data_IF_195751086599
#
_entry.id   IF_195751086599
#
_cell.length_a   1.000
_cell.length_b   1.000
_cell.length_c   1.000
_cell.angle_alpha   90.00
_cell.angle_beta   90.00
_cell.angle_gamma   90.00
#
_symmetry.space_group_name_H-M   'P 1'
#
loop_
_entity.id
_entity.type
_entity.pdbx_description
1 polymer ?
#
# COMPACT_ATOMS: atom_id res chain seq x y z
N UNK A 1 49.72 -6.98 12.97
CA UNK A 1 47.90 -6.90 12.86
C UNK A 1 47.81 -6.08 11.96
N UNK A 2 46.87 -6.53 11.07
CA UNK A 2 45.87 -5.85 9.68
C UNK A 2 45.16 -5.38 10.31
N UNK A 3 44.93 -4.48 9.57
CA UNK A 3 43.87 -3.73 9.16
C UNK A 3 42.56 -4.01 9.21
N UNK A 4 41.52 -3.20 10.63
CA UNK A 4 39.91 -3.89 10.79
C UNK A 4 40.08 -4.99 12.11
N UNK A 5 40.88 -5.14 12.29
CA UNK A 5 41.34 -5.83 13.74
C UNK A 5 41.66 -4.79 15.10
N UNK A 6 41.12 -4.98 15.96
CA UNK A 6 41.56 -4.99 17.46
C UNK A 6 42.42 -5.79 17.92
N UNK A 7 43.59 -5.28 18.85
CA UNK A 7 43.92 -6.27 19.48
C UNK A 7 44.33 -5.82 21.24
N UNK A 8 44.35 -6.85 21.77
CA UNK A 8 45.13 -6.88 23.40
C UNK A 8 46.01 -7.11 23.63
N UNK A 9 47.09 -7.23 24.64
CA UNK A 9 48.38 -7.32 24.82
C UNK A 9 47.51 -8.36 25.72
N UNK A 10 48.08 -9.62 26.04
CA UNK A 10 48.47 -11.14 26.56
C UNK A 10 49.18 -10.80 27.18
N UNK A 11 49.61 -10.68 28.70
CA UNK A 11 51.10 -11.20 29.55
C UNK A 11 50.68 -12.84 29.87
N UNK A 12 51.41 -13.32 29.25
CA UNK A 12 51.49 -15.13 29.82
C UNK A 12 51.14 -15.63 30.86
N UNK A 13 52.34 -14.39 31.33
CA UNK A 13 53.04 -15.35 33.25
C UNK A 13 51.90 -14.46 34.37
N UNK A 14 51.48 -13.63 33.77
CA UNK A 14 50.24 -12.89 34.93
C UNK A 14 48.98 -13.18 34.91
N UNK A 15 48.43 -13.49 33.44
CA UNK A 15 47.13 -13.57 32.50
C UNK A 15 46.91 -12.24 32.51
N UNK A 16 47.29 -11.11 32.91
CA UNK A 16 46.64 -10.01 32.70
C UNK A 16 46.61 -9.05 31.24
N UNK A 17 45.30 -8.60 30.86
CA UNK A 17 45.55 -7.63 29.55
C UNK A 17 45.92 -6.43 30.33
N UNK A 18 46.87 -5.93 28.94
CA UNK A 18 47.17 -4.12 29.20
C UNK A 18 45.76 -3.42 29.12
N UNK A 19 45.58 -2.17 29.49
CA UNK A 19 44.52 -1.63 29.51
C UNK A 19 43.97 -0.96 28.48
N UNK A 20 44.38 -0.49 27.88
CA UNK A 20 44.37 0.01 26.60
C UNK A 20 44.29 -1.20 25.33
N UNK A 21 43.47 -1.10 24.77
CA UNK A 21 42.95 -1.63 23.72
C UNK A 21 43.69 -1.37 22.24
N UNK A 22 44.68 -1.49 21.65
CA UNK A 22 45.23 -1.53 20.27
C UNK A 22 44.71 -1.76 19.23
N UNK A 23 44.22 -0.06 18.28
CA UNK A 23 43.53 -0.01 17.23
C UNK A 23 44.40 0.12 15.83
N UNK A 24 45.57 0.97 16.06
CA UNK A 24 46.56 1.02 14.75
C UNK A 24 47.02 -0.46 14.49
N UNK A 25 47.01 -0.50 13.02
CA UNK A 25 47.98 -1.70 11.98
C UNK A 25 49.02 -1.35 12.31
N UNK A 26 49.88 -2.65 12.26
CA UNK A 26 51.38 -2.27 12.19
C UNK A 26 52.06 -3.35 12.80
N UNK A 27 53.26 -3.35 12.42
CA UNK A 27 54.02 -4.62 13.04
C UNK A 27 54.32 -4.43 14.90
N UNK A 28 54.12 -4.69 15.73
CA UNK A 28 54.16 -4.10 17.10
C UNK A 28 54.90 -5.70 17.71
N UNK A 29 56.28 -4.40 18.58
CA UNK A 29 57.45 -5.67 19.60
C UNK A 29 56.96 -5.39 20.32
N UNK A 30 55.75 -7.39 20.70
CA UNK A 30 54.72 -7.28 22.08
C UNK A 30 55.56 -8.09 23.45
N UNK A 31 57.57 -8.69 22.94
CA UNK A 31 58.44 -8.99 23.86
C UNK A 31 57.99 -10.39 24.40
N UNK A 32 59.17 -10.97 24.87
CA UNK A 32 58.63 -12.37 25.06
C UNK A 32 57.85 -12.92 25.98
N UNK A 33 57.24 -13.51 26.03
CA UNK A 33 55.99 -14.48 27.02
C UNK A 33 54.83 -13.10 27.55
N UNK A 34 54.72 -12.73 26.11
CA UNK A 34 53.58 -11.96 25.75
C UNK A 34 52.59 -12.37 24.24
N UNK A 35 51.46 -12.81 24.61
CA UNK A 35 50.46 -12.88 23.32
C UNK A 35 49.65 -11.66 23.14
N UNK A 36 49.72 -11.63 21.56
CA UNK A 36 48.12 -10.61 21.05
C UNK A 36 47.08 -11.34 20.88
N UNK A 37 45.60 -10.88 21.49
CA UNK A 37 44.66 -11.52 21.32
C UNK A 37 43.79 -10.44 20.15
N UNK A 38 43.36 -11.33 19.04
CA UNK A 38 42.75 -10.30 17.77
C UNK A 38 41.44 -10.66 18.23
N UNK A 39 40.87 -9.11 18.18
CA UNK A 39 39.24 -9.12 18.05
C UNK A 39 39.05 -7.90 16.74
N UNK A 40 37.83 -8.62 16.25
CA UNK A 40 37.23 -7.74 14.84
C UNK A 40 36.77 -6.57 15.00
N UNK A 41 36.98 -5.57 14.54
CA UNK A 41 36.64 -4.20 14.38
C UNK A 41 35.77 -3.78 13.39
N UNK A 42 35.66 -4.61 12.65
CA UNK A 42 34.60 -4.56 11.61
C UNK A 42 33.12 -4.86 11.76
N UNK A 43 32.10 -4.73 11.15
CA UNK A 43 30.97 -5.64 11.37
C UNK A 43 31.18 -6.73 10.72
N UNK A 44 30.79 -7.78 12.13
CA UNK A 44 30.51 -8.66 11.58
C UNK A 44 28.78 -9.35 11.42
N UNK A 45 28.29 -10.46 10.80
CA UNK A 45 27.28 -11.19 10.77
C UNK A 45 27.06 -11.99 11.28
N UNK A 46 26.38 -12.18 12.16
CA UNK A 46 25.50 -13.78 12.34
C UNK A 46 24.45 -14.04 11.96
N UNK A 47 24.35 -15.11 11.34
CA UNK A 47 23.21 -15.95 10.98
C UNK A 47 22.81 -17.12 11.65
N UNK A 48 21.54 -17.04 11.49
CA UNK A 48 20.41 -17.91 12.23
C UNK A 48 19.71 -18.68 11.53
N UNK A 49 20.70 -19.73 10.33
CA UNK A 49 19.58 -20.21 9.67
C UNK A 49 19.98 -21.86 9.23
N UNK A 50 18.91 -22.63 8.40
CA UNK A 50 18.71 -23.44 8.67
C UNK A 50 19.53 -24.08 7.20
N UNK A 51 19.79 -23.60 5.77
CA UNK A 51 21.04 -23.70 5.11
C UNK A 51 22.41 -22.57 5.27
N UNK A 52 23.35 -23.06 5.03
CA UNK A 52 24.76 -22.29 4.92
C UNK A 52 25.28 -22.24 3.74
N UNK A 53 24.17 -22.56 2.77
CA UNK A 53 24.35 -22.51 0.95
C UNK A 53 24.15 -20.73 0.91
N UNK A 54 25.37 -20.26 0.35
CA UNK A 54 25.32 -18.65 0.20
C UNK A 54 26.17 -17.60 1.12
N UNK A 55 26.30 -18.12 2.26
CA UNK A 55 27.02 -17.83 3.01
C UNK A 55 28.95 -18.36 3.13
N UNK A 56 29.41 -17.46 2.19
CA UNK A 56 30.77 -17.84 1.89
C UNK A 56 31.44 -17.36 2.98
N UNK A 57 31.85 -18.22 3.83
CA UNK A 57 33.69 -17.82 4.93
C UNK A 57 34.10 -18.26 3.68
N UNK A 58 34.96 -16.85 2.90
CA UNK A 58 36.01 -16.78 1.95
C UNK A 58 36.84 -17.51 3.31
N UNK A 59 37.60 -18.64 2.98
CA UNK A 59 38.35 -19.54 3.52
C UNK A 59 39.97 -18.64 3.86
N UNK A 60 40.03 -17.21 4.10
CA UNK A 60 40.86 -16.50 4.05
C UNK A 60 40.20 -15.62 5.44
N UNK A 61 39.33 -15.19 5.26
CA UNK A 61 38.82 -14.12 6.73
C UNK A 61 39.13 -14.67 8.13
N UNK A 62 40.14 -13.86 8.74
CA UNK A 62 40.61 -14.06 10.08
C UNK A 62 39.40 -14.22 10.97
N UNK A 63 38.29 -13.56 10.46
CA UNK A 63 37.04 -14.01 11.46
C UNK A 63 35.81 -14.17 10.74
N UNK A 64 35.33 -15.53 10.24
CA UNK A 64 34.43 -15.79 10.04
C UNK A 64 32.81 -15.57 10.44
N UNK A 65 32.21 -15.17 9.54
CA UNK A 65 30.54 -15.23 10.25
C UNK A 65 30.09 -16.02 11.08
N UNK A 66 30.02 -15.78 12.09
CA UNK A 66 29.09 -16.71 12.97
C UNK A 66 28.02 -17.45 12.72
N UNK A 67 27.71 -18.40 11.90
CA UNK A 67 26.48 -19.21 11.62
C UNK A 67 26.19 -20.24 12.67
N UNK A 68 24.47 -20.30 13.24
CA UNK A 68 23.94 -21.05 13.80
C UNK A 68 22.47 -21.72 13.72
N UNK A 69 22.04 -22.78 13.63
CA UNK A 69 20.66 -23.08 13.38
C UNK A 69 19.99 -22.54 13.68
N UNK A 70 18.41 -22.69 12.92
CA UNK A 70 17.32 -21.43 13.19
C UNK A 70 16.99 -21.43 14.57
N UNK A 71 16.72 -20.48 15.08
CA UNK A 71 16.20 -20.49 16.62
C UNK A 71 14.71 -20.94 16.74
N UNK A 72 14.69 -22.08 17.51
CA UNK A 72 13.47 -22.57 18.06
C UNK A 72 12.72 -21.16 18.96
N UNK A 73 11.88 -21.19 19.03
CA UNK A 73 10.67 -19.65 19.62
C UNK A 73 9.22 -20.24 19.83
N UNK A 74 8.74 -19.33 20.67
CA UNK A 74 7.10 -19.78 20.78
C UNK A 74 6.99 -17.92 20.77
N UNK A 75 5.97 -17.84 19.75
CA UNK A 75 4.82 -16.86 19.77
C UNK A 75 3.92 -16.56 21.26
N UNK A 76 3.65 -15.52 20.81
CA UNK A 76 2.59 -15.25 22.21
C UNK A 76 0.81 -15.92 22.38
N UNK A 77 1.02 -16.56 21.29
CA UNK A 77 -0.38 -17.58 21.23
C UNK A 77 0.09 -18.87 21.74
N UNK A 78 1.18 -18.90 22.32
CA UNK A 78 1.77 -20.75 22.24
C UNK A 78 2.32 -21.61 20.81
N UNK A 79 2.23 -21.03 19.86
CA UNK A 79 2.59 -21.70 18.47
C UNK A 79 4.04 -21.93 18.53
N UNK A 80 4.17 -22.96 18.20
CA UNK A 80 5.59 -23.40 18.19
C UNK A 80 6.26 -22.78 16.73
N UNK A 81 7.68 -22.01 16.37
CA UNK A 81 8.09 -21.75 15.26
C UNK A 81 9.28 -21.51 15.46
N UNK A 82 9.80 -21.98 13.80
CA UNK A 82 11.08 -22.05 13.47
C UNK A 82 11.73 -20.49 12.79
N UNK A 83 12.59 -19.36 13.66
CA UNK A 83 12.67 -18.47 13.16
C UNK A 83 14.56 -17.95 12.56
N UNK A 84 14.27 -17.90 10.83
CA UNK A 84 15.75 -17.52 10.58
C UNK A 84 15.92 -16.07 9.90
N UNK A 85 16.94 -15.68 10.69
CA UNK A 85 17.25 -14.30 11.02
C UNK A 85 18.80 -13.88 11.26
N UNK A 86 19.36 -12.96 10.74
CA UNK A 86 20.46 -12.40 10.34
C UNK A 86 20.63 -10.94 11.14
N UNK A 87 21.49 -10.91 12.02
CA UNK A 87 22.02 -9.54 12.16
C UNK A 87 23.31 -9.05 11.96
N UNK A 88 23.90 -7.85 11.68
CA UNK A 88 25.13 -7.59 11.46
C UNK A 88 25.22 -6.87 13.29
N UNK A 89 26.58 -7.00 14.06
CA UNK A 89 27.51 -6.74 15.41
C UNK A 89 28.56 -6.25 15.21
N UNK A 90 29.38 -5.53 15.87
CA UNK A 90 30.36 -4.54 15.95
C UNK A 90 30.74 -4.47 17.38
N UNK A 91 32.31 -5.07 17.63
CA UNK A 91 32.49 -5.33 18.93
C UNK A 91 32.90 -3.47 19.40
N UNK A 92 32.88 -3.10 20.89
CA UNK A 92 33.31 -2.06 21.12
C UNK A 92 34.56 -1.88 21.57
N UNK A 93 35.55 -1.07 21.47
CA UNK A 93 37.08 -1.57 22.06
C UNK A 93 37.29 -1.58 23.34
N UNK A 94 35.99 -0.56 24.36
CA UNK A 94 36.17 -0.39 25.94
C UNK A 94 35.75 -2.04 26.34
N UNK A 95 34.65 -2.10 25.41
CA UNK A 95 34.12 -3.85 26.10
C UNK A 95 35.62 -4.80 25.95
N UNK A 96 36.20 -4.73 25.33
CA UNK A 96 37.54 -5.85 25.12
C UNK A 96 37.76 -6.30 26.59
N UNK A 97 38.36 -5.64 27.16
CA UNK A 97 38.89 -6.18 28.64
C UNK A 97 38.14 -6.90 29.01
N UNK A 98 36.48 -6.22 30.01
CA UNK A 98 36.08 -6.72 30.59
C UNK A 98 35.28 -7.93 29.75
N UNK A 99 35.22 -7.72 28.46
CA UNK A 99 35.39 -9.23 28.00
C UNK A 99 36.08 -10.84 27.58
N UNK A 100 37.31 -10.38 27.80
CA UNK A 100 38.42 -11.31 28.08
C UNK A 100 38.19 -11.73 29.24
N UNK A 101 38.09 -10.66 30.68
CA UNK A 101 38.16 -11.81 31.63
C UNK A 101 36.80 -12.26 32.20
N UNK A 102 35.75 -11.88 31.54
CA UNK A 102 34.54 -12.51 31.77
C UNK A 102 34.83 -13.95 31.20
N UNK A 103 34.89 -14.17 29.90
CA UNK A 103 34.80 -15.02 28.92
C UNK A 103 36.23 -15.92 28.09
N UNK A 104 36.94 -15.03 28.62
CA UNK A 104 38.39 -15.64 27.94
C UNK A 104 38.52 -15.25 26.19
N UNK A 105 39.58 -15.87 25.57
CA UNK A 105 40.11 -16.07 24.55
C UNK A 105 38.93 -16.94 23.55
N UNK A 106 38.30 -17.73 23.51
CA UNK A 106 37.69 -18.99 22.75
C UNK A 106 35.63 -18.58 23.48
N UNK A 107 35.94 -17.84 24.24
CA UNK A 107 33.94 -17.68 24.84
C UNK A 107 33.35 -16.86 24.48
N UNK A 108 34.04 -16.19 23.65
CA UNK A 108 32.92 -14.56 23.15
C UNK A 108 31.86 -15.20 22.02
N UNK A 109 32.04 -15.82 21.11
CA UNK A 109 31.10 -16.04 20.16
C UNK A 109 29.76 -16.72 20.69
N UNK A 110 30.00 -17.98 21.56
CA UNK A 110 29.20 -18.27 22.34
C UNK A 110 28.23 -18.09 23.10
N UNK A 111 28.76 -17.27 24.16
CA UNK A 111 28.43 -15.91 24.58
C UNK A 111 27.29 -15.24 23.59
N UNK A 112 27.87 -14.59 22.48
CA UNK A 112 26.93 -13.63 21.87
C UNK A 112 26.25 -14.42 21.26
N UNK A 113 26.31 -15.60 20.73
CA UNK A 113 24.72 -16.55 20.47
C UNK A 113 23.51 -16.76 21.13
N UNK A 114 24.23 -16.92 22.34
CA UNK A 114 23.23 -16.96 23.60
C UNK A 114 22.48 -15.76 24.33
N UNK A 115 23.14 -14.29 23.97
CA UNK A 115 22.05 -13.12 24.33
C UNK A 115 21.98 -13.19 23.19
N UNK A 116 21.96 -13.24 21.76
CA UNK A 116 21.20 -12.86 20.72
C UNK A 116 19.88 -13.92 20.73
N UNK A 117 20.32 -15.14 20.93
CA UNK A 117 18.93 -16.32 21.37
C UNK A 117 18.07 -15.80 22.26
N UNK A 118 18.54 -15.55 23.56
CA UNK A 118 17.67 -15.10 24.44
C UNK A 118 16.78 -14.08 23.89
N UNK A 119 17.47 -13.00 23.59
CA UNK A 119 16.79 -11.94 23.16
C UNK A 119 15.58 -11.81 22.07
N UNK A 120 16.13 -12.44 21.11
CA UNK A 120 14.96 -12.99 19.95
C UNK A 120 13.80 -14.08 20.42
N UNK A 121 13.94 -15.01 21.63
CA UNK A 121 13.03 -15.81 22.21
C UNK A 121 12.38 -14.99 22.85
N UNK A 122 13.16 -13.55 23.69
CA UNK A 122 12.24 -13.07 24.21
C UNK A 122 11.11 -12.34 23.43
N UNK A 123 11.59 -11.85 22.38
CA UNK A 123 10.51 -10.67 21.81
C UNK A 123 10.00 -11.64 20.74
N UNK A 124 10.07 -12.45 20.68
CA UNK A 124 9.23 -13.76 19.71
C UNK A 124 7.81 -13.98 20.33
N UNK A 125 8.08 -13.93 22.11
CA UNK A 125 7.21 -14.42 22.85
C UNK A 125 6.36 -13.09 23.05
N UNK A 126 6.62 -12.19 22.71
CA UNK A 126 4.97 -11.13 22.80
C UNK A 126 4.40 -10.60 21.52
N UNK A 127 4.59 -11.16 20.36
CA UNK A 127 3.83 -11.38 19.07
C UNK A 127 3.15 -12.72 18.89
N UNK A 128 1.75 -12.76 18.36
CA UNK A 128 1.13 -13.32 17.96
C UNK A 128 1.63 -13.92 16.66
N UNK A 129 1.15 -14.84 16.07
CA UNK A 129 1.82 -16.10 15.00
C UNK A 129 1.81 -15.65 13.32
N UNK A 130 0.26 -14.45 13.58
CA UNK A 130 0.03 -13.79 12.45
C UNK A 130 0.64 -12.64 12.27
N UNK A 131 1.12 -11.86 13.19
CA UNK A 131 1.42 -10.61 13.16
C UNK A 131 3.10 -10.75 12.40
N UNK A 132 3.54 -11.69 12.50
CA UNK A 132 4.97 -11.90 11.37
C UNK A 132 4.46 -12.19 10.11
N UNK A 133 3.28 -12.52 9.48
CA UNK A 133 3.23 -12.37 8.31
C UNK A 133 2.67 -10.98 7.80
N UNK A 134 2.08 -10.27 8.27
CA UNK A 134 1.27 -9.55 8.42
C UNK A 134 1.89 -7.99 8.77
N UNK A 135 2.52 -7.83 9.87
CA UNK A 135 3.23 -6.68 10.12
C UNK A 135 4.97 -6.58 10.63
N UNK A 136 5.74 -7.57 10.11
CA UNK A 136 6.82 -7.52 9.99
C UNK A 136 7.80 -6.79 10.67
N UNK A 137 7.39 -5.79 10.04
CA UNK A 137 8.28 -4.42 10.30
C UNK A 137 8.34 -3.93 11.55
N UNK A 138 7.45 -4.24 12.39
CA UNK A 138 7.21 -4.29 13.88
C UNK A 138 7.81 -5.02 15.14
N UNK A 139 8.11 -5.96 14.06
CA UNK A 139 8.35 -7.13 14.83
C UNK A 139 9.97 -7.22 14.26
N UNK A 140 10.41 -6.50 13.75
CA UNK A 140 12.19 -6.48 12.82
C UNK A 140 12.71 -5.34 14.17
N UNK A 141 11.58 -4.02 14.07
CA UNK A 141 12.28 -3.02 15.19
C UNK A 141 12.51 -3.37 16.66
N UNK A 142 10.99 -4.22 17.29
CA UNK A 142 11.14 -4.40 18.27
C UNK A 142 12.24 -5.52 18.71
N UNK A 143 12.32 -6.68 17.52
CA UNK A 143 13.81 -7.66 17.74
C UNK A 143 14.92 -6.92 17.73
N UNK A 144 15.46 -5.88 16.93
CA UNK A 144 16.58 -5.00 17.18
C UNK A 144 16.61 -4.52 18.35
N UNK A 145 15.76 -3.50 18.85
CA UNK A 145 15.72 -2.88 20.20
C UNK A 145 16.12 -3.36 21.44
N UNK A 146 15.58 -5.32 21.29
CA UNK A 146 15.49 -5.77 22.75
C UNK A 146 17.22 -6.67 22.23
N UNK A 147 18.13 -6.73 21.10
CA UNK A 147 18.78 -6.81 20.71
C UNK A 147 19.70 -6.03 20.87
N UNK A 148 19.85 -4.57 20.73
CA UNK A 148 20.59 -3.26 21.10
C UNK A 148 20.74 -3.36 22.50
N UNK A 149 19.35 -3.72 23.59
CA UNK A 149 19.43 -3.63 24.94
C UNK A 149 20.15 -5.00 25.46
N UNK A 150 20.33 -5.67 25.11
CA UNK A 150 20.91 -7.36 25.71
C UNK A 150 22.05 -7.14 25.62
N UNK A 151 22.78 -6.58 23.74
CA UNK A 151 24.41 -6.24 23.91
C UNK A 151 24.97 -5.05 24.46
N UNK A 152 23.92 -3.81 25.16
CA UNK A 152 24.35 -2.38 26.03
C UNK A 152 24.57 -3.13 27.26
N UNK A 153 25.22 -4.10 27.61
CA UNK A 153 25.16 -4.51 29.18
C UNK A 153 26.92 -4.31 29.60
N UNK A 154 27.22 -3.33 30.12
CA UNK A 154 29.00 -3.19 30.44
C UNK A 154 29.59 -3.64 31.70
N UNK A 155 28.07 -4.22 32.67
CA UNK A 155 28.62 -5.13 33.70
C UNK A 155 28.54 -6.49 33.44
N UNK A 156 28.49 -7.06 32.30
CA UNK A 156 28.41 -8.21 31.56
C UNK A 156 29.82 -8.45 30.40
N UNK A 157 30.40 -7.46 30.71
CA UNK A 157 31.21 -7.54 29.36
C UNK A 157 30.81 -7.48 27.88
N UNK A 158 29.59 -7.10 27.89
CA UNK A 158 28.78 -7.39 26.57
C UNK A 158 28.71 -5.41 26.04
N UNK A 159 29.74 -5.39 24.99
CA UNK A 159 28.86 -4.16 24.41
C UNK A 159 29.30 -4.57 23.07
N UNK A 160 28.38 -4.51 22.29
CA UNK A 160 28.13 -4.36 20.84
C UNK A 160 27.61 -3.19 20.37
N UNK A 161 27.80 -2.95 19.37
CA UNK A 161 27.19 -2.49 18.43
C UNK A 161 26.10 -3.31 17.37
N UNK A 162 24.71 -2.62 17.19
CA UNK A 162 24.24 -3.38 16.52
C UNK A 162 23.53 -2.54 15.46
N UNK A 163 23.50 -2.79 14.20
CA UNK A 163 23.66 -2.19 13.00
C UNK A 163 22.09 -2.32 12.15
N UNK A 164 21.35 -3.33 12.40
CA UNK A 164 20.63 -3.88 11.76
C UNK A 164 20.49 -5.58 11.50
N UNK A 165 19.11 -5.73 11.73
CA UNK A 165 18.44 -6.97 11.87
C UNK A 165 17.39 -7.25 10.58
N UNK A 166 17.89 -8.49 9.71
CA UNK A 166 16.99 -9.30 9.21
C UNK A 166 16.44 -10.46 8.94
N UNK A 167 15.29 -10.30 9.37
CA UNK A 167 13.90 -11.45 9.66
C UNK A 167 14.07 -12.20 8.56
N UNK A 168 14.63 -13.43 7.80
CA UNK A 168 14.08 -14.07 6.76
C UNK A 168 12.93 -14.59 6.60
N UNK A 169 12.75 -15.93 7.52
CA UNK A 169 12.28 -16.67 7.13
C UNK A 169 11.65 -17.41 8.69
N UNK A 170 10.30 -17.57 8.84
CA UNK A 170 9.62 -18.03 9.77
C UNK A 170 8.46 -19.71 9.49
N UNK A 171 9.15 -20.34 9.84
CA UNK A 171 8.31 -21.71 10.10
C UNK A 171 7.54 -21.76 11.01
N UNK A 172 6.26 -22.31 11.02
CA UNK A 172 5.17 -22.80 11.36
C UNK A 172 4.75 -23.82 11.26
N UNK A 173 4.04 -25.23 11.92
CA UNK A 173 3.73 -26.32 11.53
C UNK A 173 2.75 -25.91 10.71
N UNK A 174 2.74 -26.82 9.88
CA UNK A 174 1.77 -27.08 8.70
C UNK A 174 0.51 -26.84 8.81
N UNK A 175 -0.36 -27.66 9.70
CA UNK A 175 -1.59 -27.27 10.21
C UNK A 175 -2.28 -26.01 10.40
N UNK A 176 -1.43 -25.11 10.87
CA UNK A 176 -1.47 -23.87 11.03
C UNK A 176 -1.09 -22.78 9.80
N UNK A 177 -0.20 -23.21 8.88
CA UNK A 177 -0.27 -21.99 7.63
C UNK A 177 -1.60 -23.03 6.70
N UNK A 178 -1.99 -24.07 6.59
CA UNK A 178 -3.64 -24.17 6.30
C UNK A 178 -4.50 -23.36 6.91
N UNK A 179 -4.21 -23.12 8.18
CA UNK A 179 -5.66 -22.16 8.69
C UNK A 179 -5.56 -20.54 8.36
N UNK A 180 -4.35 -20.15 8.68
CA UNK A 180 -3.89 -19.06 8.24
C UNK A 180 -4.32 -18.96 6.58
N UNK A 181 -3.88 -19.88 6.08
CA UNK A 181 -4.43 -19.91 4.41
C UNK A 181 -5.74 -19.54 3.75
N UNK A 182 -6.68 -20.02 4.69
CA UNK A 182 -7.61 -20.33 4.86
C UNK A 182 -8.89 -18.93 5.19
N UNK A 183 -8.03 -18.59 6.29
CA UNK A 183 -7.94 -17.88 7.44
C UNK A 183 -8.51 -16.30 6.25
N UNK A 184 -6.96 -15.87 5.38
CA UNK A 184 -6.19 -15.00 4.64
C UNK A 184 -7.87 -15.33 2.85
N UNK A 185 -8.39 -16.52 2.68
CA UNK A 185 -8.92 -16.48 1.65
C UNK A 185 -10.15 -15.95 2.13
N UNK A 186 -10.61 -16.40 3.22
CA UNK A 186 -12.05 -15.97 4.37
C UNK A 186 -12.03 -14.41 4.28
N UNK A 187 -10.89 -14.02 4.40
CA UNK A 187 -10.70 -12.34 4.70
C UNK A 187 -10.41 -11.70 3.05
N UNK A 188 -9.95 -12.45 1.78
CA UNK A 188 -10.09 -11.83 0.89
C UNK A 188 -11.61 -11.76 -0.09
N UNK A 189 -12.56 -13.03 0.60
CA UNK A 189 -13.75 -13.68 -0.16
C UNK A 189 -14.47 -12.16 0.54
N UNK A 190 -14.39 -11.66 1.75
CA UNK A 190 -15.52 -10.65 2.67
C UNK A 190 -15.09 -9.38 2.03
N UNK A 191 -13.81 -8.94 1.20
CA UNK A 191 -13.59 -7.80 1.06
C UNK A 191 -13.87 -7.81 -0.42
N UNK A 192 -13.74 -9.18 -1.17
CA UNK A 192 -14.99 -8.61 -2.09
C UNK A 192 -16.24 -8.94 -2.24
N UNK A 193 -16.83 -9.29 -1.54
CA UNK A 193 -18.13 -9.07 -1.06
C UNK A 193 -19.00 -8.05 -1.05
N UNK A 194 -17.72 -7.20 -0.14
CA UNK A 194 -18.39 -6.10 0.82
C UNK A 194 -18.49 -4.92 -0.77
N UNK A 195 -17.01 -5.12 -1.12
CA UNK A 195 -17.16 -4.60 -3.06
C UNK A 195 -18.03 -4.37 -3.50
N UNK A 196 -18.43 -5.64 -4.49
CA UNK A 196 -19.43 -6.18 -4.77
C UNK A 196 -20.88 -5.71 -4.40
N UNK A 197 -21.63 -5.60 -2.69
CA UNK A 197 -22.23 -5.14 -2.24
C UNK A 197 -22.52 -3.32 -2.58
N UNK A 198 -21.31 -2.57 -2.34
CA UNK A 198 -21.37 -1.31 -2.85
C UNK A 198 -21.26 -1.27 -4.58
N UNK A 199 -20.78 -1.97 -5.00
CA UNK A 199 -21.36 -2.06 -6.86
C UNK A 199 -22.76 -1.98 -7.06
N UNK A 200 -23.43 -2.83 -6.75
CA UNK A 200 -24.73 -3.26 -6.21
C UNK A 200 -25.79 -1.94 -5.59
N UNK A 201 -25.06 -1.33 -4.83
CA UNK A 201 -26.01 -0.06 -3.80
C UNK A 201 -25.91 1.49 -5.39
N UNK A 202 -24.44 1.06 -5.73
CA UNK A 202 -24.41 2.84 -6.76
C UNK A 202 -25.56 2.14 -8.40
N UNK A 203 -25.03 0.75 -8.56
CA UNK A 203 -26.22 0.62 -10.08
C UNK A 203 -27.47 0.96 -9.24
N UNK A 204 -28.04 0.36 -7.97
CA UNK A 204 -29.49 0.43 -8.30
C UNK A 204 -29.68 2.15 -7.82
N UNK A 205 -28.59 2.86 -7.20
CA UNK A 205 -29.21 4.75 -7.46
C UNK A 205 -28.55 4.98 -8.86
N UNK A 206 -28.21 4.53 -9.80
CA UNK A 206 -27.11 5.05 -11.02
C UNK A 206 -28.76 4.68 -11.40
N UNK A 207 -30.08 3.30 -11.84
CA UNK A 207 -30.38 3.15 -12.27
C UNK A 207 -32.12 3.57 -12.00
N UNK A 208 -32.06 4.34 -10.88
CA UNK A 208 -33.02 4.75 -10.60
C UNK A 208 -32.91 6.36 -10.81
N UNK A 209 -31.85 7.03 -11.18
CA UNK A 209 -31.09 7.93 -11.36
C UNK A 209 -31.81 8.28 -12.71
N UNK A 210 -31.66 7.35 -13.71
CA UNK A 210 -31.92 6.84 -15.36
C UNK A 210 -33.28 6.92 -15.44
N UNK A 211 -34.36 5.92 -14.56
CA UNK A 211 -34.97 6.02 -15.02
C UNK A 211 -36.09 6.97 -14.25
N UNK A 212 -35.58 8.00 -13.59
CA UNK A 212 -36.33 9.33 -12.78
C UNK A 212 -36.00 10.21 -14.31
N UNK A 213 -34.99 10.02 -14.30
CA UNK A 213 -34.47 11.33 -15.83
C UNK A 213 -35.36 10.71 -17.13
N UNK A 214 -35.13 9.49 -17.35
CA UNK A 214 -36.21 9.10 -18.31
C UNK A 214 -37.65 9.78 -18.19
N UNK A 215 -38.60 9.48 -16.84
CA UNK A 215 -40.10 9.91 -16.83
C UNK A 215 -40.00 11.37 -17.03
N UNK A 216 -38.95 12.35 -16.63
CA UNK A 216 -38.37 13.75 -16.72
C UNK A 216 -38.53 14.26 -18.23
N UNK A 217 -38.35 13.46 -19.00
CA UNK A 217 -37.82 13.09 -20.49
C UNK A 217 -38.73 13.28 -21.46
N UNK A 218 -39.62 12.49 -21.12
CA UNK A 218 -40.91 11.82 -21.44
C UNK A 218 -42.00 13.30 -21.02
N UNK A 219 -42.03 13.52 -19.96
CA UNK A 219 -42.74 14.36 -19.48
C UNK A 219 -42.86 15.80 -20.06
N UNK A 220 -41.88 15.64 -19.93
CA UNK A 220 -41.27 17.08 -21.32
C UNK A 220 -41.28 17.18 -22.53
N UNK A 221 -41.54 15.49 -23.10
CA UNK A 221 -41.70 15.76 -24.76
C UNK A 221 -43.32 15.82 -24.30
N UNK A 222 -44.18 15.63 -23.85
CA UNK A 222 -45.34 15.73 -23.81
C UNK A 222 -46.00 16.82 -23.46
N UNK A 223 -45.37 17.71 -22.58
CA UNK A 223 -45.70 19.05 -22.93
C UNK A 223 -45.24 19.56 -23.85
N UNK A 224 -44.15 19.76 -24.68
CA UNK A 224 -43.85 20.32 -25.74
C UNK A 224 -45.07 19.82 -26.87
N UNK A 225 -45.37 18.51 -27.07
CA UNK A 225 -46.47 18.38 -28.21
C UNK A 225 -47.52 18.85 -27.59
N UNK A 226 -48.08 18.81 -26.42
CA UNK A 226 -49.13 19.42 -25.66
C UNK A 226 -49.27 21.24 -26.45
N UNK A 227 -47.99 21.55 -25.35
CA UNK A 227 -47.95 23.03 -26.26
C UNK A 227 -47.79 24.03 -27.47
N UNK A 228 -47.36 22.61 -28.39
CA UNK A 228 -47.39 22.84 -29.85
C UNK A 228 -48.84 22.32 -30.43
N UNK A 229 -49.94 21.48 -29.68
CA UNK A 229 -51.29 21.29 -30.31
C UNK A 229 -52.03 23.06 -30.09
N UNK A 230 -51.33 23.10 -29.22
CA UNK A 230 -52.15 24.49 -28.44
C UNK A 230 -52.34 25.42 -29.26
N UNK A 231 -51.12 25.82 -29.31
CA UNK A 231 -50.41 26.78 -30.95
C UNK A 231 -51.02 26.62 -32.17
N UNK A 232 -50.88 25.51 -32.49
CA UNK A 232 -51.49 25.24 -33.57
C UNK A 232 -53.33 25.30 -33.68
N UNK A 233 -53.76 24.92 -32.51
CA UNK A 233 -54.93 25.52 -32.39
C UNK A 233 -55.62 26.94 -32.39
N UNK A 234 -54.46 27.74 -31.68
CA UNK A 234 -54.90 28.88 -31.74
C UNK A 234 -54.49 30.12 -33.50
N UNK A 235 -53.59 29.12 -34.00
CA UNK A 235 -52.86 29.52 -35.19
C UNK A 235 -54.10 29.08 -36.16
N UNK A 236 -55.17 28.14 -35.78
CA UNK A 236 -56.17 28.20 -36.62
C UNK A 236 -57.57 28.88 -36.57
N UNK A 237 -57.69 29.11 -35.70
CA UNK A 237 -58.50 30.25 -34.61
C UNK A 237 -58.25 31.28 -35.36
N UNK A 238 -57.42 31.66 -35.14
CA UNK A 238 -57.14 33.18 -35.65
C UNK A 238 -57.00 33.22 -37.02
N UNK A 239 -56.31 32.36 -37.88
CA UNK A 239 -56.55 32.23 -39.35
C UNK A 239 -58.04 32.51 -40.07
N UNK A 240 -59.05 31.42 -39.34
CA UNK A 240 -60.15 31.55 -39.33
C UNK A 240 -61.23 32.60 -38.61
N UNK A 241 -61.11 33.64 -37.84
CA UNK A 241 -60.90 34.53 -37.62
C UNK A 241 -60.87 35.94 -38.66
N UNK A 242 -59.82 35.75 -39.14
CA UNK A 242 -58.70 36.32 -39.99
C UNK A 242 -60.20 36.69 -41.81
N UNK A 243 -59.99 35.21 -41.92
CA UNK A 243 -60.42 34.42 -43.12
C UNK A 243 -61.85 35.21 -43.01
N UNK A 244 -62.81 35.57 -41.87
CA UNK A 244 -64.55 35.47 -41.92
C UNK A 244 -64.05 37.20 -41.82
N UNK A 245 -63.27 37.45 -41.11
CA UNK A 245 -63.74 39.51 -41.36
C UNK A 245 -63.28 39.83 -42.64
N UNK A 246 -61.83 39.17 -43.35
CA UNK A 246 -62.09 39.10 -44.91
C UNK A 246 -62.93 39.13 -45.48
N UNK A 247 -63.57 38.34 -45.59
CA UNK A 247 -64.79 37.76 -46.29
C UNK A 247 -66.55 38.64 -45.97
N UNK A 248 -66.39 39.30 -44.61
CA UNK A 248 -67.08 40.26 -44.31
C UNK A 248 -66.93 41.40 -45.04
N UNK A 249 -65.84 42.09 -45.06
CA UNK A 249 -65.48 43.24 -45.63
C UNK A 249 -65.70 42.97 -47.05
N UNK A 250 -65.37 41.65 -47.82
CA UNK A 250 -65.28 41.78 -49.07
C UNK A 250 -67.32 41.94 -49.26
N UNK A 251 -68.00 41.14 -48.45
CA UNK A 251 -69.44 41.26 -48.54
C UNK A 251 -69.85 43.10 -48.55
N UNK A 252 -69.59 43.30 -47.37
CA UNK A 252 -69.54 44.98 -46.94
C UNK A 252 -68.84 45.77 -48.73
N UNK A 253 -68.30 45.39 -48.65
CA UNK A 253 -67.58 46.62 -50.28
C UNK A 253 -68.64 46.03 -51.57
N UNK A 254 -69.36 44.39 -51.49
CA UNK A 254 -70.25 44.14 -52.64
C UNK A 254 -71.24 45.00 -52.30
N UNK A 255 -71.72 45.17 -51.32
CA UNK A 255 -73.18 45.71 -50.93
C UNK A 255 -73.04 47.11 -51.28
N UNK A 256 -72.18 48.50 -50.44
CA UNK A 256 -71.96 49.33 -51.23
C UNK A 256 -71.49 50.02 -52.40
N UNK A 257 -71.46 48.70 -53.54
CA UNK A 257 -71.44 48.95 -54.84
C UNK A 257 -72.95 48.76 -55.31
N UNK A 258 -73.73 47.66 -54.64
CA UNK A 258 -75.15 47.65 -55.09
C UNK A 258 -75.86 48.83 -54.33
N UNK A 259 -75.48 49.76 -53.50
CA UNK A 259 -76.12 50.80 -52.89
C UNK A 259 -75.93 52.15 -54.02
N UNK A 260 -74.49 52.16 -54.41
CA UNK A 260 -74.05 52.90 -55.70
C UNK A 260 -75.28 53.10 -56.89
N UNK A 261 -74.82 51.49 -57.17
CA UNK A 261 -75.35 51.41 -58.31
C UNK A 261 -76.98 51.54 -58.54
N UNK A 262 -77.87 52.61 -57.63
CA UNK A 262 -79.48 52.97 -57.51
C UNK A 262 -79.89 52.69 -58.90
N UNK A 263 -78.87 52.65 -60.04
CA UNK A 263 -79.81 52.73 -61.12
C UNK A 263 -79.83 51.91 -61.78
N UNK A 264 -80.41 50.42 -61.73
CA UNK A 264 -80.10 48.93 -62.41
C UNK A 264 -81.07 49.25 -63.61
N UNK A 265 -81.63 49.84 -64.29
CA UNK A 265 -82.47 50.47 -65.16
C UNK A 265 -81.93 50.85 -66.33
N UNK A 266 -80.45 51.61 -66.15
CA UNK A 266 -79.76 52.69 -67.71
C UNK A 266 -79.05 51.59 -68.65
N UNK A 267 -78.90 50.17 -68.30
CA UNK A 267 -78.04 49.62 -69.12
C UNK A 267 -78.81 48.39 -70.14
N UNK A 268 -80.34 48.79 -70.41
CA UNK A 268 -81.16 47.84 -71.71
C UNK A 268 -81.58 48.80 -72.49
N UNK A 269 -80.83 49.55 -72.99
CA UNK A 269 -81.24 49.84 -74.39
C UNK A 269 -79.86 50.45 -75.32
N UNK A 270 -79.99 49.92 -76.48
CA UNK A 270 -78.79 50.08 -77.58
C UNK A 270 -77.71 49.66 -77.72
N UNK A 271 -77.12 48.78 -78.66
CA UNK A 271 -77.63 48.28 -79.78
C UNK A 271 -76.62 47.27 -80.39
N UNK A 272 -76.47 46.18 -80.67
CA UNK A 272 -76.61 45.71 -82.09
C UNK A 272 -75.21 44.97 -82.78
N UNK A 273 -75.59 43.87 -83.78
CA UNK A 273 -74.69 43.51 -84.40
C UNK A 273 -73.35 42.50 -84.23
N UNK A 274 -73.18 41.39 -83.99
CA UNK A 274 -72.77 40.64 -84.75
C UNK A 274 -71.90 41.02 -85.98
N UNK A 275 -70.80 40.23 -86.06
CA UNK A 275 -71.10 38.99 -86.90
C UNK A 275 -70.41 38.23 -87.01
N UNK A 276 -70.57 37.11 -87.13
CA UNK A 276 -69.81 35.73 -87.88
C UNK A 276 -68.32 35.18 -88.15
N UNK A 277 -67.91 33.75 -87.87
CA UNK A 277 -66.92 32.86 -88.72
C UNK A 277 -65.76 32.87 -88.27
N UNK A 278 -65.38 31.80 -87.11
CA UNK A 278 -64.14 31.06 -88.23
C UNK A 278 -63.85 30.30 -87.27
#
# INVERSE_FOLDING_TARGET
>A
MEQGKYAVTLIWLSQSILDEPEMQAGMKFIGLGNNLLEYPSTFQTMYFAASTQGVQATSQSAFPPIVKQPIRARSADGLEMYVTVSFQWKLEPQALNPLYYLLGEDGYDDAFVRFARAAIISTCSHYPADMYFTNRTIIIAAMLEELEKSFQLPDKGLQANIKGLQLQEVDLPDEFDVEIGQTQAQLQELQVAYAERVEREVAMQTELLVSTQQVLGNLETQRGESEGVLELNQAEVDQLLLFQERQALANNEILQQFENDTQPFERCHLSVCLPELA
#
